data_IF_515015863399
#
_entry.id   IF_515015863399
#
_cell.length_a   1.000
_cell.length_b   1.000
_cell.length_c   1.000
_cell.angle_alpha   90.00
_cell.angle_beta   90.00
_cell.angle_gamma   90.00
#
_symmetry.space_group_name_H-M   'P 1'
#
loop_
_entity.id
_entity.type
_entity.pdbx_description
1 polymer ?
#
# COMPACT_ATOMS: atom_id res chain seq x y z
N UNK A 1 -6.09 14.46 -17.01
CA UNK A 1 -5.40 13.49 -16.10
C UNK A 1 -4.57 12.67 -16.62
N UNK A 2 -3.62 12.49 -15.48
CA UNK A 2 -2.50 11.45 -15.26
C UNK A 2 -2.47 10.41 -14.06
N UNK A 3 -1.76 9.92 -14.24
CA UNK A 3 -1.22 8.78 -13.16
C UNK A 3 -0.03 8.38 -13.44
N UNK A 4 0.91 7.86 -12.28
CA UNK A 4 2.11 7.26 -12.35
C UNK A 4 1.92 6.43 -10.61
N UNK A 5 2.33 4.89 -10.65
CA UNK A 5 2.13 4.17 -9.72
C UNK A 5 3.42 3.37 -10.08
N UNK A 6 3.93 3.30 -8.78
CA UNK A 6 5.31 2.51 -8.30
C UNK A 6 5.36 1.14 -7.33
N UNK A 7 5.48 0.05 -7.86
CA UNK A 7 5.64 -1.58 -7.71
C UNK A 7 6.49 -1.41 -6.32
N UNK A 8 7.67 -0.69 -5.72
CA UNK A 8 8.46 -1.13 -5.41
C UNK A 8 10.01 -1.15 -5.60
N UNK A 9 10.69 -0.75 -4.96
CA UNK A 9 12.04 -0.96 -5.18
C UNK A 9 13.44 -2.54 -4.89
N UNK A 10 14.15 -2.41 -5.22
CA UNK A 10 15.46 -3.30 -4.57
C UNK A 10 15.55 -5.20 -5.14
N UNK A 11 13.93 -5.54 -5.62
CA UNK A 11 14.08 -6.97 -5.81
C UNK A 11 14.20 -7.19 -7.35
N UNK A 12 14.39 -6.47 -8.10
CA UNK A 12 14.21 -7.02 -9.67
C UNK A 12 15.90 -7.95 -10.24
N UNK A 13 17.00 -7.21 -9.15
CA UNK A 13 18.28 -7.84 -10.10
C UNK A 13 18.49 -9.30 -9.97
N UNK A 14 17.71 -9.51 -9.00
CA UNK A 14 17.60 -11.00 -8.35
C UNK A 14 16.70 -12.24 -8.75
N UNK A 15 15.60 -11.46 -9.00
CA UNK A 15 13.74 -12.31 -9.52
C UNK A 15 14.51 -12.87 -10.74
N UNK A 16 13.52 -14.15 -10.81
CA UNK A 16 13.75 -14.76 -11.88
C UNK A 16 13.14 -14.09 -13.54
N UNK A 17 13.22 -13.97 -14.32
CA UNK A 17 12.71 -13.67 -15.45
C UNK A 17 10.47 -13.57 -15.74
N UNK A 18 10.21 -14.42 -15.17
CA UNK A 18 9.11 -14.90 -15.14
C UNK A 18 8.36 -14.27 -14.08
N UNK A 19 9.42 -13.93 -12.94
CA UNK A 19 8.86 -13.41 -11.71
C UNK A 19 8.78 -11.41 -11.82
N UNK A 20 9.61 -11.18 -13.05
CA UNK A 20 9.83 -9.68 -13.42
C UNK A 20 8.47 -9.33 -14.28
N UNK A 21 8.24 -10.52 -15.59
CA UNK A 21 7.49 -10.04 -16.33
C UNK A 21 5.85 -10.39 -15.58
N UNK A 22 5.62 -11.79 -14.61
CA UNK A 22 4.19 -11.40 -13.91
C UNK A 22 4.68 -9.91 -13.10
N UNK A 23 4.83 -9.16 -12.60
CA UNK A 23 5.17 -8.45 -11.93
C UNK A 23 4.98 -6.90 -12.85
N UNK A 24 5.74 -6.77 -13.95
CA UNK A 24 5.56 -5.97 -15.23
C UNK A 24 3.83 -5.48 -15.49
N UNK A 25 3.24 -7.34 -15.65
CA UNK A 25 1.65 -6.97 -15.96
C UNK A 25 0.94 -6.79 -15.07
N UNK A 26 1.31 -7.10 -13.64
CA UNK A 26 0.05 -6.35 -12.64
C UNK A 26 0.27 -5.17 -12.94
N UNK A 27 1.43 -4.31 -12.45
CA UNK A 27 1.55 -2.94 -12.49
C UNK A 27 1.06 -2.32 -13.50
N UNK A 28 1.11 -3.08 -14.72
CA UNK A 28 0.43 -2.99 -16.43
C UNK A 28 -1.46 -2.20 -16.12
N UNK A 29 -1.84 -3.49 -15.34
CA UNK A 29 -2.97 -3.52 -15.65
C UNK A 29 -3.65 -2.64 -14.08
N UNK A 30 -2.86 -2.64 -12.84
CA UNK A 30 -3.17 -1.66 -11.88
C UNK A 30 -3.46 -0.53 -12.44
N UNK A 31 -2.41 0.05 -13.38
CA UNK A 31 -2.14 1.05 -13.76
C UNK A 31 -3.33 1.61 -14.62
N UNK A 32 -3.68 0.32 -15.73
CA UNK A 32 -5.02 1.02 -16.71
C UNK A 32 -6.20 0.84 -15.77
N UNK A 33 -6.47 0.27 -14.70
CA UNK A 33 -7.53 -0.17 -14.10
C UNK A 33 -7.70 1.27 -13.12
N UNK A 34 -6.67 1.90 -12.45
CA UNK A 34 -6.79 3.00 -11.78
C UNK A 34 -6.95 4.25 -12.53
N UNK A 35 -6.48 3.85 -13.90
CA UNK A 35 -6.72 5.69 -14.59
C UNK A 35 -8.07 5.47 -15.28
N UNK A 36 -8.81 4.66 -15.56
CA UNK A 36 -10.13 4.00 -16.18
C UNK A 36 -10.90 4.37 -14.86
N UNK A 37 -10.63 4.37 -13.68
CA UNK A 37 -11.17 4.73 -12.47
C UNK A 37 -11.24 6.33 -12.12
N UNK A 38 -10.09 6.76 -12.14
CA UNK A 38 -9.77 8.12 -12.35
C UNK A 38 -11.01 8.85 -13.17
N UNK A 39 -11.91 8.64 -14.45
CA UNK A 39 -12.36 9.07 -14.71
C UNK A 39 -13.60 9.51 -14.34
N UNK A 40 -13.72 9.38 -13.50
CA UNK A 40 -15.06 9.32 -12.44
C UNK A 40 -15.23 9.39 -11.31
N UNK A 41 -13.89 9.34 -10.69
CA UNK A 41 -13.42 9.89 -9.54
C UNK A 41 -12.76 10.95 -9.03
N UNK A 42 -12.20 11.08 -7.86
CA UNK A 42 -11.07 12.24 -7.82
C UNK A 42 -9.69 11.69 -7.69
N UNK A 43 -8.59 12.73 -7.28
CA UNK A 43 -7.42 11.79 -7.46
C UNK A 43 -7.37 11.58 -6.12
N UNK A 44 -7.75 11.85 -4.89
CA UNK A 44 -7.57 10.94 -3.41
C UNK A 44 -7.89 10.16 -3.77
N UNK A 45 -9.53 9.47 -4.00
CA UNK A 45 -10.30 8.25 -4.34
C UNK A 45 -9.57 7.44 -5.40
N UNK A 46 -8.68 8.12 -6.37
CA UNK A 46 -7.91 6.91 -7.13
C UNK A 46 -6.77 6.48 -6.75
N UNK A 47 -6.09 7.36 -6.11
CA UNK A 47 -4.79 7.35 -5.28
C UNK A 47 -4.85 5.65 -4.08
N UNK A 48 -5.56 6.09 -3.42
CA UNK A 48 -6.58 4.76 -2.31
C UNK A 48 -6.88 3.36 -3.41
N UNK A 49 -7.38 3.79 -4.36
CA UNK A 49 -7.62 2.82 -4.85
C UNK A 49 -6.57 1.68 -5.75
N UNK A 50 -5.84 2.90 -6.53
CA UNK A 50 -4.76 2.15 -6.83
C UNK A 50 -3.44 1.53 -5.73
N UNK A 51 -3.80 1.80 -4.74
CA UNK A 51 -2.61 1.33 -3.53
C UNK A 51 -3.05 0.54 -3.04
N UNK A 52 -4.94 0.17 -2.90
CA UNK A 52 -5.54 -1.32 -2.22
C UNK A 52 -5.09 -2.67 -3.08
N UNK A 53 -5.11 -2.09 -4.49
CA UNK A 53 -4.72 -3.09 -5.38
C UNK A 53 -3.65 -3.77 -5.40
N UNK A 54 -2.42 -2.23 -5.36
CA UNK A 54 -0.75 -3.06 -5.36
C UNK A 54 -0.72 -4.29 -3.52
N UNK A 55 -1.77 -3.52 -2.40
CA UNK A 55 -1.68 -4.33 -1.70
C UNK A 55 -2.30 -5.58 -1.52
N UNK A 56 -3.78 -5.90 -2.30
CA UNK A 56 -4.14 -7.15 -2.59
C UNK A 56 -3.48 -8.17 -3.41
N UNK A 57 -2.32 -7.74 -3.58
CA UNK A 57 -1.30 -8.34 -4.62
C UNK A 57 -0.11 -8.87 -4.10
N UNK A 58 0.42 -9.84 -3.71
CA UNK A 58 1.16 -10.74 -3.42
C UNK A 58 2.82 -10.28 -4.03
N UNK A 59 2.57 -10.25 -5.54
CA UNK A 59 3.79 -9.71 -5.90
C UNK A 59 4.23 -8.31 -4.94
N UNK A 60 3.56 -7.38 -4.56
CA UNK A 60 4.32 -6.35 -3.82
C UNK A 60 4.65 -6.58 -2.55
N UNK A 61 5.88 -5.70 -1.83
CA UNK A 61 5.82 -5.50 -0.62
C UNK A 61 5.01 -4.68 0.02
N UNK A 62 3.64 -4.81 0.45
CA UNK A 62 2.52 -4.26 0.71
C UNK A 62 1.03 -5.02 0.92
N UNK A 63 0.45 -4.78 1.82
CA UNK A 63 -0.80 -5.80 2.50
C UNK A 63 -0.29 -7.21 2.35
N UNK A 64 -1.34 -7.85 1.40
CA UNK A 64 -0.72 -9.31 1.63
C UNK A 64 0.60 -9.58 1.41
N UNK A 65 1.07 -8.83 0.76
CA UNK A 65 2.38 -9.34 -0.19
C UNK A 65 3.82 -8.86 1.02
N UNK A 66 3.38 -8.04 2.29
CA UNK A 66 4.32 -7.79 3.30
C UNK A 66 5.50 -8.27 3.60
N UNK A 67 6.60 -8.32 3.76
CA UNK A 67 7.53 -8.60 4.38
C UNK A 67 7.75 -9.01 5.68
N UNK A 68 8.24 -10.49 6.19
CA UNK A 68 8.34 -10.32 7.70
C UNK A 68 9.40 -9.63 7.89
N UNK A 69 9.28 -8.79 9.37
CA UNK A 69 10.83 -8.12 9.47
C UNK A 69 11.58 -9.08 10.54
N UNK A 70 12.65 -8.41 10.85
CA UNK A 70 13.91 -9.54 11.57
C UNK A 70 13.11 -10.07 13.25
N UNK A 71 12.30 -9.41 13.63
CA UNK A 71 11.56 -9.52 14.58
C UNK A 71 10.17 -10.86 14.50
N UNK A 72 10.31 -11.38 12.96
CA UNK A 72 8.88 -12.09 12.93
C UNK A 72 7.75 -11.93 12.98
N UNK A 73 7.23 -10.17 12.96
CA UNK A 73 6.36 -9.61 13.10
C UNK A 73 5.95 -8.74 11.20
N UNK A 74 4.95 -8.66 11.02
CA UNK A 74 4.28 -8.02 9.43
C UNK A 74 3.85 -6.82 10.41
N UNK A 75 4.48 -5.53 10.08
CA UNK A 75 4.11 -4.08 10.20
C UNK A 75 4.29 -3.20 8.94
N UNK A 76 3.19 -2.74 8.83
CA UNK A 76 2.69 -2.03 7.60
C UNK A 76 2.27 -0.33 7.67
N UNK A 77 2.71 0.45 6.88
CA UNK A 77 2.38 1.72 6.93
C UNK A 77 1.84 2.23 5.85
N UNK A 78 1.26 3.01 6.12
CA UNK A 78 0.54 3.35 4.68
C UNK A 78 0.01 5.14 4.88
N UNK A 79 -0.23 6.28 3.98
CA UNK A 79 -0.35 7.30 3.91
C UNK A 79 -0.57 7.55 2.84
N UNK A 80 -2.02 9.00 2.63
CA UNK A 80 -2.33 9.92 2.02
C UNK A 80 -2.15 11.26 2.17
N UNK A 81 -1.95 12.27 0.96
CA UNK A 81 -1.69 13.24 1.03
C UNK A 81 -2.79 13.50 -0.06
N UNK A 82 -3.72 14.77 0.21
CA UNK A 82 -5.02 15.04 -0.78
C UNK A 82 -4.23 17.23 -0.90
N UNK A 83 -3.97 17.03 -2.22
CA UNK A 83 -3.72 18.37 -2.40
C UNK A 83 -4.56 19.37 -2.62
N UNK A 84 -6.30 18.86 -2.52
CA UNK A 84 -7.34 19.60 -3.24
C UNK A 84 -8.06 20.26 -1.54
N UNK A 85 -7.36 19.72 -0.66
CA UNK A 85 -7.55 20.29 0.79
C UNK A 85 -6.20 20.24 1.38
N UNK A 86 -5.93 19.87 1.30
CA UNK A 86 -4.24 19.75 1.77
C UNK A 86 -4.38 19.26 3.09
N UNK A 87 -4.99 18.41 2.90
CA UNK A 87 -5.02 17.27 4.28
C UNK A 87 -3.91 16.01 3.80
N UNK A 88 -3.19 15.88 5.00
CA UNK A 88 -2.55 14.20 4.96
C UNK A 88 -2.79 13.49 6.54
N UNK A 89 -3.10 12.27 5.87
CA UNK A 89 -3.07 11.47 7.22
C UNK A 89 -2.63 10.17 6.71
N UNK A 90 -2.25 8.82 7.16
CA UNK A 90 -1.24 7.86 7.89
C UNK A 90 -1.29 7.29 9.07
N UNK A 91 -0.97 5.91 8.87
CA UNK A 91 -0.97 4.64 9.63
C UNK A 91 0.73 4.37 9.51
N UNK A 92 1.22 3.76 10.90
CA UNK A 92 2.48 3.82 10.84
C UNK A 92 2.56 2.34 11.63
N UNK A 93 3.58 1.23 11.43
CA UNK A 93 3.63 -0.03 11.99
C UNK A 93 2.68 -0.61 12.67
N UNK A 94 1.27 -0.48 11.73
CA UNK A 94 0.23 -1.35 11.70
C UNK A 94 0.21 -3.03 11.54
N UNK A 95 -0.74 -3.38 12.33
CA UNK A 95 -0.82 -4.95 12.31
C UNK A 95 -1.81 -5.41 11.70
N UNK A 96 -2.53 -7.07 11.22
CA UNK A 96 -3.59 -7.61 11.30
C UNK A 96 -4.88 -6.41 10.66
N UNK A 97 -4.80 -5.59 9.62
CA UNK A 97 -5.06 -4.94 8.63
C UNK A 97 -4.77 -5.74 7.17
N UNK A 98 -5.90 -5.91 6.01
CA UNK A 98 -5.81 -6.49 4.70
C UNK A 98 -5.22 -5.16 3.85
N UNK A 99 -5.74 -3.84 4.06
CA UNK A 99 -5.44 -2.65 3.62
C UNK A 99 -5.10 -1.52 4.14
N UNK A 100 -3.92 -1.13 4.76
CA UNK A 100 -3.52 -0.23 5.60
C UNK A 100 -4.23 0.80 4.79
N UNK A 101 -4.02 0.86 3.79
CA UNK A 101 -4.26 2.80 2.99
C UNK A 101 -5.76 2.89 3.15
N UNK A 102 -6.71 2.09 3.40
CA UNK A 102 -8.22 2.09 3.52
C UNK A 102 -8.19 2.75 4.88
N UNK A 103 -7.66 2.50 6.38
CA UNK A 103 -7.28 2.90 7.82
C UNK A 103 -6.93 4.15 7.91
N UNK A 104 -5.86 4.43 6.78
CA UNK A 104 -5.09 6.01 6.63
C UNK A 104 -6.42 6.67 6.16
N UNK A 105 -6.97 6.33 4.86
CA UNK A 105 -7.77 7.50 3.94
C UNK A 105 -9.18 7.41 5.11
N UNK A 106 -9.87 6.40 6.30
CA UNK A 106 -10.75 6.80 7.19
C UNK A 106 -10.20 8.08 8.19
N UNK A 107 -8.53 7.96 8.36
CA UNK A 107 -8.39 8.70 9.02
C UNK A 107 -8.08 10.28 8.86
N UNK A 108 -8.20 10.22 7.41
CA UNK A 108 -8.50 11.51 7.11
C UNK A 108 -9.37 12.72 7.61
N UNK A 109 -10.77 11.88 7.85
CA UNK A 109 -12.04 12.90 8.48
C UNK A 109 -11.36 13.42 10.21
N UNK A 110 -10.68 12.53 10.54
CA UNK A 110 -10.44 13.02 12.16
C UNK A 110 -9.46 14.12 12.53
N UNK A 111 -9.07 14.30 13.67
CA UNK A 111 -8.48 15.46 13.91
C UNK A 111 -7.01 14.59 14.43
N UNK A 112 -6.80 13.38 15.30
CA UNK A 112 -5.55 13.05 14.63
C UNK A 112 -5.51 12.06 13.84
N UNK A 113 -5.43 12.47 12.49
CA UNK A 113 -4.54 12.09 11.39
C UNK A 113 -3.50 10.93 11.32
N UNK A 114 -2.71 10.97 11.72
CA UNK A 114 -1.53 10.36 11.91
C UNK A 114 -1.60 9.01 13.47
N UNK A 115 -1.81 7.59 13.28
CA UNK A 115 -2.28 7.15 14.25
C UNK A 115 -0.40 5.89 14.32
N UNK A 116 -0.44 5.19 15.27
CA UNK A 116 1.22 4.20 15.19
C UNK A 116 0.63 3.01 16.04
N UNK A 117 1.29 2.30 15.54
CA UNK A 117 1.50 0.58 16.56
C UNK A 117 -0.12 0.25 16.89
N UNK A 118 -0.18 -0.05 18.32
CA UNK A 118 -1.54 -0.11 19.07
C UNK A 118 -2.51 0.65 18.66
N UNK A 119 -2.03 2.14 18.57
CA UNK A 119 -2.98 3.22 18.58
C UNK A 119 -4.04 3.45 17.21
N UNK A 120 -2.81 2.81 15.75
CA UNK A 120 -3.31 2.35 14.95
C UNK A 120 -4.30 1.28 14.74
N UNK A 121 -4.06 0.13 15.42
CA UNK A 121 -4.86 -0.99 15.39
C UNK A 121 -6.16 -1.20 16.15
N UNK A 122 -6.03 -0.09 17.45
CA UNK A 122 -7.27 0.00 18.14
C UNK A 122 -8.59 0.80 17.29
N UNK A 123 -7.68 1.74 16.45
CA UNK A 123 -8.79 2.97 15.33
C UNK A 123 -9.16 2.10 14.47
N UNK A 124 -8.42 1.00 13.95
CA UNK A 124 -9.00 0.19 12.74
C UNK A 124 -10.46 -0.86 13.83
N UNK A 125 -9.73 -1.66 14.67
CA UNK A 125 -11.01 -1.99 15.36
C UNK A 125 -12.20 -1.52 15.42
N UNK A 126 -12.21 -0.31 16.08
CA UNK A 126 -13.13 0.91 16.58
C UNK A 126 -13.96 0.97 14.92
N UNK A 127 -13.54 1.06 13.94
CA UNK A 127 -14.09 1.29 12.65
C UNK A 127 -14.35 0.10 12.17
N UNK A 128 -14.17 -1.05 12.45
CA UNK A 128 -15.09 -2.67 12.00
C UNK A 128 -13.73 -2.95 10.68
N UNK A 129 -12.37 -2.53 10.51
CA UNK A 129 -11.90 -3.29 9.58
C UNK A 129 -11.81 -4.32 10.47
N UNK A 130 -11.91 -5.36 9.81
CA UNK A 130 -11.59 -7.09 10.14
C UNK A 130 -10.11 -7.41 10.22
N UNK A 131 -9.87 -8.11 11.49
CA UNK A 131 -8.98 -8.82 11.77
C UNK A 131 -8.07 -9.48 10.60
N UNK A 132 -7.28 -9.58 10.01
CA UNK A 132 -6.68 -9.92 8.46
C UNK A 132 -5.00 -10.63 8.70
N UNK A 133 -4.66 -11.44 8.75
CA UNK A 133 -3.09 -11.91 8.43
C UNK A 133 -3.13 -11.76 7.34
N UNK A 134 -1.85 -11.07 7.10
CA UNK A 134 -1.23 -10.56 5.82
C UNK A 134 0.03 -11.79 5.00
N UNK A 135 0.03 -12.41 6.52
CA UNK A 135 1.33 -13.21 6.27
C UNK A 135 1.13 -14.56 4.79
N UNK A 136 1.66 -15.03 3.96
CA UNK A 136 2.26 -15.53 3.25
C UNK A 136 3.22 -16.21 3.81
N UNK A 137 3.14 -17.81 2.63
CA UNK A 137 3.67 -19.31 3.34
C UNK A 137 5.16 -18.23 2.51
N UNK A 138 5.33 -17.96 1.06
CA UNK A 138 6.05 -17.37 -0.08
C UNK A 138 7.52 -16.32 1.52
N UNK A 139 6.71 -15.67 1.72
CA UNK A 139 7.10 -14.61 2.97
C UNK A 139 7.76 -15.33 4.34
N UNK A 140 7.04 -16.61 4.60
CA UNK A 140 7.93 -17.31 5.25
C UNK A 140 9.26 -18.09 5.10
N UNK A 141 8.91 -18.70 3.87
CA UNK A 141 9.84 -19.02 3.80
C UNK A 141 11.32 -17.66 3.36
N UNK A 142 10.89 -16.81 2.85
CA UNK A 142 11.89 -16.02 2.40
C UNK A 142 12.44 -15.38 3.72
N UNK A 143 11.53 -15.29 4.65
CA UNK A 143 12.11 -15.09 5.63
C UNK A 143 13.15 -16.08 6.88
N UNK A 144 12.89 -16.96 6.54
CA UNK A 144 13.42 -17.98 6.85
C UNK A 144 15.10 -18.38 6.13
N UNK A 145 14.89 -17.79 5.16
CA UNK A 145 16.36 -17.58 4.08
C UNK A 145 16.64 -16.54 4.29
N UNK A 146 16.07 -15.18 4.87
CA UNK A 146 16.52 -14.01 4.67
C UNK A 146 17.09 -13.98 5.99
N UNK A 147 16.87 -14.29 7.12
CA UNK A 147 17.59 -14.31 8.58
C UNK A 147 19.57 -14.48 8.10
N UNK A 148 19.84 -14.44 6.93
CA UNK A 148 20.83 -14.10 6.32
C UNK A 148 20.96 -12.57 5.17
N UNK A 149 20.09 -11.81 5.16
CA UNK A 149 20.30 -10.59 4.40
C UNK A 149 18.99 -9.59 4.44
N UNK A 150 19.38 -8.39 4.08
CA UNK A 150 18.87 -7.16 4.92
C UNK A 150 18.27 -6.66 3.27
N UNK A 151 16.51 -6.39 3.02
CA UNK A 151 16.16 -5.38 1.95
C UNK A 151 14.52 -4.81 2.01
N UNK A 152 14.40 -4.04 1.86
CA UNK A 152 12.99 -2.98 1.95
C UNK A 152 12.49 -2.31 0.98
N UNK A 153 11.38 -2.66 0.82
CA UNK A 153 10.45 -1.74 -0.77
C UNK A 153 9.55 -1.57 -0.39
N UNK A 154 8.38 -0.22 -1.23
CA UNK A 154 7.17 0.33 -0.78
C UNK A 154 7.01 0.40 -2.34
N UNK A 155 5.46 0.94 -1.91
CA UNK A 155 4.75 0.57 -3.17
C UNK A 155 4.33 2.12 -2.71
N UNK A 156 3.71 3.18 -4.05
CA UNK A 156 2.65 3.94 -4.61
C UNK A 156 1.96 4.84 -5.64
N UNK A 157 1.46 5.93 -5.11
CA UNK A 157 0.65 6.59 -6.59
C UNK A 157 0.64 7.95 -6.57
N UNK A 158 0.59 8.45 -7.23
CA UNK A 158 0.63 9.87 -7.78
C UNK A 158 -0.97 10.23 -8.79
N UNK A 159 -1.45 10.69 -8.62
CA UNK A 159 -2.55 11.22 -9.41
C UNK A 159 -3.08 12.68 -9.75
N UNK A 160 -3.31 12.65 -10.68
CA UNK A 160 -4.25 14.62 -10.94
C UNK A 160 -5.20 14.26 -12.03
N UNK A 161 -6.14 14.65 -11.43
CA UNK A 161 -7.23 14.78 -12.10
C UNK A 161 -8.15 15.83 -13.25
N UNK A 162 -8.95 15.50 -13.41
CA UNK A 162 -9.36 16.42 -14.86
C UNK A 162 -9.41 17.81 -14.27
N UNK A 163 -9.77 18.12 -12.75
CA UNK A 163 -9.44 19.91 -12.22
C UNK A 163 -8.14 20.02 -12.11
N UNK A 164 -7.30 19.04 -12.28
CA UNK A 164 -6.03 19.71 -11.50
C UNK A 164 -5.02 19.24 -10.63
N UNK A 165 -6.28 18.69 -9.70
CA UNK A 165 -6.12 18.67 -8.19
C UNK A 165 -5.09 17.04 -8.20
N UNK A 166 -4.51 17.43 -7.09
CA UNK A 166 -3.07 16.75 -6.89
C UNK A 166 -3.39 15.45 -5.54
N UNK A 167 -2.99 14.56 -5.71
CA UNK A 167 -3.40 13.30 -4.77
C UNK A 167 -1.83 12.18 -4.51
N UNK A 168 -1.56 12.05 -3.55
CA UNK A 168 -0.52 11.00 -3.69
C UNK A 168 -0.60 9.90 -2.27
N UNK A 169 -0.69 8.66 -2.65
CA UNK A 169 -0.72 7.56 -1.52
C UNK A 169 0.68 6.61 -1.56
N UNK A 170 0.88 5.87 -0.79
CA UNK A 170 1.88 5.07 -0.39
C UNK A 170 1.78 4.07 0.37
#
# INVERSE_FOLDING_TARGET
MKIIIHGGFFSESDQDASTKLAKQNSLKQIAQQSFEYLRNHSAAETVVFAVSLLEDDVLYNAGIGSQIQSDGKIRMSAAIMDGSTEKFSGVINIQNVKNPIFVADKLMQEDDRVLGGEGAKKYANEHQFEDFSTETEARKLEYLEKKKALGTGTVGCVAIDKNGKIAAAT
#
